data_IF_775390296814
#
_entry.id   IF_775390296814
#
_cell.length_a   1.000
_cell.length_b   1.000
_cell.length_c   1.000
_cell.angle_alpha   90.00
_cell.angle_beta   90.00
_cell.angle_gamma   90.00
#
_symmetry.space_group_name_H-M   'P 1'
#
loop_
_entity.id
_entity.type
_entity.pdbx_description
1 polymer ?
#
# COMPACT_ATOMS: atom_id res chain seq x y z
N UNK A 1 -24.49 -16.20 1.52
CA UNK A 1 -23.36 -17.33 1.15
C UNK A 1 -22.40 -16.46 1.97
N UNK A 2 -21.42 -16.66 2.60
CA UNK A 2 -20.35 -15.49 3.33
C UNK A 2 -18.93 -15.67 2.10
N UNK A 3 -18.91 -14.37 1.74
CA UNK A 3 -17.19 -14.57 0.98
C UNK A 3 -15.96 -14.21 1.94
N UNK A 4 -15.39 -14.79 1.48
CA UNK A 4 -13.81 -14.88 2.21
C UNK A 4 -12.85 -13.76 1.41
N UNK A 5 -12.23 -13.11 1.72
CA UNK A 5 -10.94 -12.68 1.12
C UNK A 5 -9.50 -13.42 1.45
N UNK A 6 -9.00 -14.04 0.51
CA UNK A 6 -7.32 -14.38 0.65
C UNK A 6 -6.64 -14.30 0.23
N UNK A 7 -5.36 -13.58 0.56
CA UNK A 7 -4.17 -13.61 -0.04
C UNK A 7 -3.28 -14.82 -0.66
N UNK A 8 -2.84 -13.99 -1.93
CA UNK A 8 -2.32 -15.45 -2.83
C UNK A 8 -1.57 -14.75 -3.78
N UNK A 9 -0.47 -15.15 -3.91
CA UNK A 9 0.44 -15.03 -4.95
C UNK A 9 0.67 -15.74 -6.38
N UNK A 10 1.02 -15.40 -7.19
CA UNK A 10 1.22 -16.50 -8.30
C UNK A 10 2.76 -16.65 -8.58
N UNK A 11 2.86 -18.15 -7.91
CA UNK A 11 4.40 -18.52 -8.54
C UNK A 11 5.02 -18.30 -9.35
N UNK A 12 4.29 -18.21 -10.74
CA UNK A 12 4.42 -18.05 -12.20
C UNK A 12 4.09 -19.40 -12.61
N UNK A 13 3.01 -20.35 -12.29
CA UNK A 13 1.99 -21.40 -12.92
C UNK A 13 1.14 -21.64 -11.83
N UNK A 14 0.43 -21.44 -10.71
CA UNK A 14 -0.22 -21.57 -10.32
C UNK A 14 -0.87 -20.24 -9.09
N UNK A 15 -2.08 -19.91 -8.82
CA UNK A 15 -2.53 -18.93 -7.38
C UNK A 15 -2.16 -19.93 -6.56
N UNK A 16 -1.25 -19.49 -5.67
CA UNK A 16 -0.77 -20.45 -4.26
C UNK A 16 -1.62 -19.40 -2.97
N UNK A 17 -2.32 -19.87 -1.98
CA UNK A 17 -2.98 -18.94 -1.20
C UNK A 17 -1.50 -18.83 -0.03
N UNK A 18 -1.55 -17.50 0.43
CA UNK A 18 -0.17 -17.58 1.05
C UNK A 18 -1.12 -17.94 2.83
N UNK A 19 -1.99 -18.18 3.25
CA UNK A 19 -2.34 -19.10 4.02
C UNK A 19 -3.47 -20.65 4.07
N UNK A 20 -3.42 -21.56 4.75
CA UNK A 20 -4.20 -22.57 4.81
C UNK A 20 -5.59 -22.25 4.40
N UNK A 21 -6.39 -22.66 3.64
CA UNK A 21 -7.53 -22.37 3.09
C UNK A 21 -8.60 -23.94 2.98
N UNK A 22 -9.20 -24.48 3.65
CA UNK A 22 -10.11 -25.61 2.97
C UNK A 22 -10.93 -24.94 1.89
N UNK A 23 -10.23 -25.81 1.06
CA UNK A 23 -10.93 -25.11 -0.53
C UNK A 23 -11.87 -26.39 -1.35
N UNK A 24 -12.99 -26.66 -1.03
CA UNK A 24 -13.19 -27.82 -1.72
C UNK A 24 -13.14 -27.48 -2.97
N UNK A 25 -12.84 -28.74 -3.62
CA UNK A 25 -12.83 -29.35 -4.82
C UNK A 25 -13.97 -28.53 -6.05
N UNK A 26 -13.89 -28.26 -7.00
CA UNK A 26 -14.74 -27.49 -7.97
C UNK A 26 -15.27 -26.57 -7.40
N UNK A 27 -14.93 -25.61 -5.99
CA UNK A 27 -15.88 -24.74 -5.68
C UNK A 27 -15.60 -23.58 -6.41
N UNK A 28 -17.07 -22.94 -6.95
CA UNK A 28 -16.63 -21.28 -7.79
C UNK A 28 -16.06 -20.26 -7.10
N UNK A 29 -14.82 -20.20 -7.57
CA UNK A 29 -14.03 -18.77 -7.50
C UNK A 29 -14.44 -17.48 -8.47
N UNK A 30 -14.29 -16.35 -7.44
CA UNK A 30 -14.07 -15.35 -8.05
C UNK A 30 -12.33 -14.60 -8.10
N UNK A 31 -11.88 -14.50 -9.02
CA UNK A 31 -10.42 -14.26 -8.74
C UNK A 31 -10.32 -12.83 -9.30
N UNK A 32 -9.62 -12.07 -8.05
CA UNK A 32 -8.93 -10.37 -8.41
C UNK A 32 -7.46 -10.53 -8.84
N UNK A 33 -7.26 -9.90 -9.56
CA UNK A 33 -5.93 -9.56 -9.77
C UNK A 33 -5.32 -7.96 -9.81
N UNK A 34 -4.48 -8.04 -8.29
CA UNK A 34 -4.24 -6.70 -7.84
C UNK A 34 -2.86 -5.98 -9.34
N UNK A 35 -3.38 -4.99 -9.43
CA UNK A 35 -2.24 -4.69 -10.34
C UNK A 35 -0.70 -4.27 -9.29
N UNK A 36 0.35 -4.26 -9.87
CA UNK A 36 1.82 -3.39 -9.15
C UNK A 36 1.03 -2.69 -9.20
N UNK A 37 1.34 -1.47 -7.83
CA UNK A 37 0.87 -0.24 -7.65
C UNK A 37 2.62 0.34 -7.49
N UNK A 38 3.07 0.35 -9.11
CA UNK A 38 4.33 1.29 -9.53
C UNK A 38 4.43 2.61 -9.11
N UNK A 39 3.68 3.21 -8.92
CA UNK A 39 4.19 4.46 -8.35
C UNK A 39 4.03 4.30 -6.90
N UNK A 40 3.56 3.52 -6.01
CA UNK A 40 3.75 3.74 -4.32
C UNK A 40 4.99 3.34 -4.04
N UNK A 41 5.81 2.98 -4.69
CA UNK A 41 8.03 3.03 -4.32
C UNK A 41 7.78 4.69 -4.17
N UNK A 42 7.78 4.88 -5.43
CA UNK A 42 8.11 6.53 -5.73
C UNK A 42 7.62 7.86 -4.56
N UNK A 43 6.06 7.27 -4.88
CA UNK A 43 5.40 8.26 -3.35
C UNK A 43 5.85 7.82 -2.27
N UNK A 44 6.67 6.85 -2.06
CA UNK A 44 6.61 6.88 -0.26
C UNK A 44 8.67 7.18 -0.32
N UNK A 45 9.46 7.06 -1.70
CA UNK A 45 10.54 7.75 -1.62
C UNK A 45 10.36 9.37 -1.68
N UNK A 46 8.89 10.08 -2.56
CA UNK A 46 9.30 11.34 -2.16
C UNK A 46 8.91 11.76 -0.77
N UNK A 47 7.94 11.20 -0.22
CA UNK A 47 7.57 10.85 1.15
C UNK A 47 8.52 11.53 2.25
N UNK A 48 9.58 10.20 1.91
CA UNK A 48 11.01 9.84 2.87
C UNK A 48 11.69 11.57 2.92
N UNK A 49 11.89 11.85 1.39
CA UNK A 49 12.87 13.20 1.22
C UNK A 49 12.13 14.24 2.05
N UNK A 50 10.87 14.55 1.26
CA UNK A 50 10.55 15.85 1.74
C UNK A 50 9.90 15.78 3.89
N UNK A 51 9.71 14.34 4.39
CA UNK A 51 9.89 14.56 5.54
C UNK A 51 11.33 14.72 6.27
N UNK A 52 12.33 14.02 5.57
CA UNK A 52 13.46 14.68 5.93
C UNK A 52 14.34 16.01 5.69
N UNK A 53 13.64 16.31 4.77
CA UNK A 53 13.78 18.05 4.40
C UNK A 53 13.09 18.88 5.57
N UNK A 54 11.82 18.69 6.38
CA UNK A 54 10.67 19.31 7.14
C UNK A 54 11.26 19.54 8.27
N UNK A 55 12.21 18.36 8.86
CA UNK A 55 13.11 18.21 10.08
C UNK A 55 14.68 18.05 9.62
N UNK A 56 15.31 19.06 8.44
CA UNK A 56 16.50 19.52 8.21
C UNK A 56 17.45 20.44 8.95
N UNK A 57 18.54 20.69 8.86
CA UNK A 57 18.80 21.82 9.32
C UNK A 57 18.35 22.69 8.94
N UNK A 58 17.98 23.16 7.60
CA UNK A 58 17.85 23.96 6.36
C UNK A 58 15.78 24.09 6.40
N UNK A 59 15.51 23.93 7.66
CA UNK A 59 14.01 24.08 7.69
C UNK A 59 13.43 25.97 8.18
N UNK A 60 13.12 26.14 7.78
CA UNK A 60 12.59 27.48 8.09
C UNK A 60 12.00 27.81 9.57
N UNK A 61 12.50 28.73 10.44
CA UNK A 61 11.49 28.91 11.77
C UNK A 61 10.70 29.63 11.02
N UNK A 62 9.54 28.47 11.60
CA UNK A 62 8.24 29.22 11.75
C UNK A 62 7.39 30.02 12.80
N UNK A 63 7.04 31.30 12.58
CA UNK A 63 6.54 32.12 13.43
C UNK A 63 4.79 32.54 13.67
N UNK A 64 4.95 33.02 14.71
CA UNK A 64 3.01 33.34 14.60
C UNK A 64 2.40 34.56 13.54
N UNK A 65 4.04 35.13 12.97
CA UNK A 65 3.47 35.85 11.36
C UNK A 65 2.99 35.22 10.48
N UNK A 66 3.69 34.12 10.50
CA UNK A 66 3.48 32.80 9.11
C UNK A 66 1.74 32.95 9.01
N UNK A 67 0.96 32.63 10.23
CA UNK A 67 -0.58 31.99 10.06
C UNK A 67 -1.31 33.59 9.70
N UNK A 68 -2.19 32.84 8.85
CA UNK A 68 -3.08 34.11 8.28
C UNK A 68 -4.45 34.56 9.53
N UNK A 69 -4.38 35.78 9.84
CA UNK A 69 -5.84 36.35 10.52
C UNK A 69 -6.91 35.71 10.31
N UNK A 70 -7.17 34.97 11.02
CA UNK A 70 -8.88 34.70 11.92
C UNK A 70 -10.06 35.76 11.25
#
# INVERSE_FOLDING_TARGET
>A
MPTAVLNAHYDGKHIVLDEPFALPANAPLLVTVIAPDDERSGWADLSVQNLARAYGDDEPEYSAADVKPQ
#
